data_IF_891907754526
#
_entry.id   IF_891907754526
#
_cell.length_a   1.000
_cell.length_b   1.000
_cell.length_c   1.000
_cell.angle_alpha   90.00
_cell.angle_beta   90.00
_cell.angle_gamma   90.00
#
_symmetry.space_group_name_H-M   'P 1'
#
loop_
_entity.id
_entity.type
_entity.pdbx_description
1 polymer ?
#
# COMPACT_ATOMS: atom_id res chain seq x y z
N UNK A 1 -14.37 12.09 8.87
CA UNK A 1 -13.13 11.99 8.53
C UNK A 1 -12.45 13.02 7.70
N UNK A 2 -11.42 13.97 8.89
CA UNK A 2 -10.46 14.19 8.47
C UNK A 2 -9.71 13.75 6.94
N UNK A 3 -9.42 15.17 6.10
CA UNK A 3 -8.68 14.29 4.74
C UNK A 3 -7.98 15.67 4.50
N UNK A 4 -7.57 16.52 5.21
CA UNK A 4 -6.47 17.24 5.34
C UNK A 4 -4.91 16.93 5.51
N UNK A 5 -4.28 16.18 4.39
CA UNK A 5 -3.45 16.01 4.97
C UNK A 5 -1.85 16.52 6.06
N UNK A 6 -1.82 17.91 6.03
CA UNK A 6 -1.04 18.48 7.25
C UNK A 6 -1.87 17.94 8.78
N UNK A 7 -3.47 18.19 8.25
CA UNK A 7 -3.97 17.82 9.84
C UNK A 7 -3.99 16.68 10.19
N UNK A 8 -3.87 15.66 9.01
CA UNK A 8 -3.57 14.30 9.35
C UNK A 8 -2.33 13.92 9.59
N UNK A 9 -1.33 14.55 9.29
CA UNK A 9 0.21 14.23 10.08
C UNK A 9 -0.13 14.66 11.07
N UNK A 10 -0.34 16.08 11.65
CA UNK A 10 -0.16 16.55 12.82
C UNK A 10 -1.24 15.30 14.02
N UNK A 11 -2.22 15.30 14.01
CA UNK A 11 -3.15 13.87 14.26
C UNK A 11 -2.35 13.06 14.78
N UNK A 12 -1.57 12.52 13.73
CA UNK A 12 -0.64 10.87 13.81
C UNK A 12 0.66 11.52 14.51
N UNK A 13 1.13 12.15 14.51
CA UNK A 13 2.07 12.93 15.40
C UNK A 13 1.55 12.79 17.22
N UNK A 14 0.49 13.78 16.78
CA UNK A 14 -0.18 13.68 18.67
C UNK A 14 -0.64 12.16 19.43
N UNK A 15 -0.56 11.67 18.17
CA UNK A 15 -1.24 10.12 18.49
C UNK A 15 0.18 8.93 18.69
N UNK A 16 0.62 9.10 18.29
CA UNK A 16 2.29 8.47 17.66
C UNK A 16 2.34 7.55 18.92
N UNK A 17 3.17 8.33 20.32
CA UNK A 17 3.28 7.83 21.49
C UNK A 17 2.00 6.73 22.09
N UNK A 18 1.29 7.15 21.90
CA UNK A 18 -0.24 6.46 22.56
C UNK A 18 -0.27 4.94 21.85
N UNK A 19 -0.29 4.93 20.49
CA UNK A 19 0.22 3.77 19.39
C UNK A 19 1.31 3.20 19.87
N UNK A 20 2.24 3.70 20.33
CA UNK A 20 3.24 3.01 20.49
C UNK A 20 3.54 2.13 21.72
N UNK A 21 2.85 2.97 22.75
CA UNK A 21 2.40 2.05 24.21
C UNK A 21 1.29 1.07 23.91
N UNK A 22 0.52 1.29 23.02
CA UNK A 22 -0.88 0.32 22.59
C UNK A 22 0.23 -0.64 22.09
N UNK A 23 1.17 -0.61 20.97
CA UNK A 23 2.02 -1.72 20.37
C UNK A 23 2.80 -2.52 21.23
N UNK A 24 3.27 -1.86 22.59
CA UNK A 24 3.85 -2.47 23.60
C UNK A 24 3.16 -3.11 24.43
N UNK A 25 1.99 -2.92 25.25
CA UNK A 25 1.10 -3.18 25.61
C UNK A 25 0.24 -4.80 25.02
N UNK A 26 0.29 -4.80 23.29
CA UNK A 26 -0.23 -5.92 22.88
C UNK A 26 0.90 -6.80 22.58
N UNK A 27 2.60 -6.57 22.54
CA UNK A 27 3.22 -7.19 23.12
C UNK A 27 3.60 -7.75 24.23
N UNK A 28 3.66 -7.19 25.15
CA UNK A 28 3.61 -7.80 26.61
C UNK A 28 2.80 -8.51 27.40
N UNK A 29 1.13 -8.50 26.62
CA UNK A 29 0.23 -9.25 26.93
C UNK A 29 -0.08 -10.57 26.19
N UNK A 30 0.92 -10.88 25.04
CA UNK A 30 1.54 -11.80 24.22
C UNK A 30 -0.10 -11.98 23.38
N UNK A 31 -0.83 -11.05 22.90
CA UNK A 31 -2.32 -11.46 22.52
C UNK A 31 -1.83 -11.94 21.84
N UNK A 32 -2.89 -13.00 21.60
CA UNK A 32 -2.77 -14.27 20.19
C UNK A 32 -3.30 -13.45 18.42
N UNK A 33 -1.90 -13.63 18.11
CA UNK A 33 -1.66 -13.43 16.53
C UNK A 33 -2.93 -12.88 15.92
N UNK A 34 -3.83 -14.41 15.87
CA UNK A 34 -5.05 -15.15 15.05
C UNK A 34 -6.16 -13.90 15.48
N UNK A 35 -6.12 -13.78 16.85
CA UNK A 35 -6.85 -12.67 17.79
C UNK A 35 -6.90 -11.60 17.26
N UNK A 36 -5.58 -10.97 17.57
CA UNK A 36 -5.27 -10.00 16.52
C UNK A 36 -5.63 -9.53 15.00
N UNK A 37 -5.65 -10.45 14.08
CA UNK A 37 -5.93 -10.34 12.57
C UNK A 37 -7.30 -10.46 12.43
N UNK A 38 -7.63 -11.36 13.18
CA UNK A 38 -9.26 -11.38 13.39
C UNK A 38 -10.19 -9.66 13.34
N UNK A 39 -9.45 -9.30 14.50
CA UNK A 39 -10.13 -8.26 15.58
C UNK A 39 -9.70 -6.88 14.53
N UNK A 40 -8.27 -7.17 13.66
CA UNK A 40 -8.13 -5.74 12.40
C UNK A 40 -9.36 -6.02 10.75
N UNK A 41 -9.17 -7.53 10.47
CA UNK A 41 -9.64 -7.73 9.56
C UNK A 41 -11.26 -6.84 9.79
N UNK A 42 -12.10 -7.17 11.29
CA UNK A 42 -13.41 -7.10 11.17
C UNK A 42 -13.54 -5.09 11.50
N UNK A 43 -12.54 -4.46 11.91
CA UNK A 43 -12.29 -3.17 11.81
C UNK A 43 -11.88 -2.50 10.45
N UNK A 44 -11.25 -3.06 9.75
CA UNK A 44 -11.05 -3.03 8.12
C UNK A 44 -12.26 -2.79 7.45
N UNK A 45 -13.07 -4.07 7.58
CA UNK A 45 -14.51 -4.17 7.15
C UNK A 45 -15.03 -2.91 7.55
N UNK A 46 -15.76 -2.61 8.85
CA UNK A 46 -16.24 -1.35 8.99
C UNK A 46 -15.49 -0.08 8.82
N UNK A 47 -14.47 0.28 8.46
CA UNK A 47 -13.49 1.70 8.39
C UNK A 47 -13.20 1.96 6.89
N UNK A 48 -13.13 0.93 6.62
CA UNK A 48 -12.65 1.16 4.41
C UNK A 48 -13.81 1.55 3.86
N UNK A 49 -14.71 1.26 4.27
CA UNK A 49 -16.28 2.06 3.27
C UNK A 49 -16.53 3.72 3.78
N UNK A 50 -15.58 4.23 4.65
CA UNK A 50 -15.73 5.39 5.35
C UNK A 50 -14.84 5.65 4.93
N UNK A 51 -13.76 5.80 4.09
CA UNK A 51 -12.49 5.87 3.58
C UNK A 51 -12.97 6.51 2.16
N UNK A 52 -12.04 7.23 1.26
CA UNK A 52 -11.85 7.42 -0.01
C UNK A 52 -10.54 7.75 -0.29
N UNK A 53 -9.58 6.49 -1.06
CA UNK A 53 -8.25 6.59 -0.76
C UNK A 53 -8.06 7.76 -2.78
N UNK A 54 -9.06 7.61 -3.22
CA UNK A 54 -9.23 8.19 -4.46
C UNK A 54 -9.10 9.87 -4.38
N UNK A 55 -9.45 10.30 -3.51
CA UNK A 55 -9.42 11.75 -3.12
C UNK A 55 -8.70 12.74 -2.85
N UNK A 56 -7.31 12.14 -2.04
CA UNK A 56 -5.83 12.64 -2.00
C UNK A 56 -4.74 11.87 -3.07
N UNK A 57 -5.16 10.37 -3.69
CA UNK A 57 -4.30 9.73 -4.13
C UNK A 57 -2.79 9.75 -3.78
N UNK A 58 -2.21 10.36 -2.58
CA UNK A 58 -1.27 10.03 -2.16
C UNK A 58 -0.20 9.14 -2.11
N UNK A 59 -0.97 7.88 -2.03
CA UNK A 59 -0.32 6.64 -1.75
C UNK A 59 0.29 6.43 -3.39
N UNK A 60 -0.89 6.35 -4.30
CA UNK A 60 -1.01 5.91 -5.68
C UNK A 60 0.04 6.84 -6.95
N UNK A 61 -0.18 8.22 -6.32
CA UNK A 61 1.21 9.10 -6.90
C UNK A 61 2.73 8.61 -6.49
N UNK A 62 2.83 8.19 -5.45
CA UNK A 62 4.91 7.83 -4.76
C UNK A 62 4.32 6.50 -4.85
N UNK A 63 3.64 5.23 -4.92
CA UNK A 63 4.06 4.23 -5.13
C UNK A 63 4.13 3.50 -5.75
N UNK A 64 5.42 2.81 -6.17
CA UNK A 64 5.66 2.00 -7.14
C UNK A 64 5.21 1.10 -7.00
N UNK A 65 4.77 -0.03 -8.25
CA UNK A 65 4.07 -1.34 -8.40
C UNK A 65 5.78 -1.78 -9.12
N UNK A 66 5.64 -2.83 -7.87
CA UNK A 66 7.13 -3.64 -8.52
C UNK A 66 6.09 -4.74 -9.42
N UNK A 67 7.27 -5.18 -10.42
CA UNK A 67 6.72 -6.36 -11.38
C UNK A 67 8.02 -7.31 -11.59
N UNK A 68 7.57 -8.41 -11.23
CA UNK A 68 8.72 -9.58 -11.68
C UNK A 68 8.68 -9.98 -13.02
N UNK A 69 9.44 -10.81 -13.16
CA UNK A 69 9.59 -11.54 -14.36
C UNK A 69 8.44 -12.60 -15.18
N UNK A 70 7.44 -13.35 -13.77
CA UNK A 70 6.13 -13.54 -14.09
C UNK A 70 5.08 -12.24 -14.25
N UNK A 71 5.38 -11.97 -13.76
CA UNK A 71 4.31 -10.39 -14.14
C UNK A 71 4.68 -10.23 -15.33
N UNK A 72 5.87 -10.07 -15.75
CA UNK A 72 6.12 -9.63 -17.22
C UNK A 72 5.28 -10.48 -18.12
N UNK A 73 5.26 -11.52 -18.07
CA UNK A 73 5.04 -13.07 -18.84
C UNK A 73 3.64 -13.27 -18.95
N UNK A 74 2.78 -13.13 -17.75
CA UNK A 74 1.29 -13.43 -17.64
C UNK A 74 0.82 -11.72 -17.95
N UNK A 75 1.56 -10.64 -17.85
CA UNK A 75 0.67 -9.37 -18.53
C UNK A 75 0.66 -9.34 -19.76
N UNK A 76 1.91 -9.76 -20.25
CA UNK A 76 2.28 -9.58 -22.19
C UNK A 76 1.40 -10.62 -22.76
N UNK A 77 1.56 -11.93 -22.41
CA UNK A 77 -0.09 -12.88 -22.73
C UNK A 77 -0.71 -12.33 -23.05
N UNK A 78 -1.77 -11.54 -21.31
CA UNK A 78 -2.84 -10.59 -21.36
C UNK A 78 -3.18 -9.74 -22.26
N UNK A 79 -2.21 -9.13 -23.00
CA UNK A 79 -2.06 -8.04 -23.79
C UNK A 79 -1.96 -8.51 -25.03
N UNK A 80 -1.52 -10.17 -25.64
CA UNK A 80 -1.21 -10.40 -26.75
C UNK A 80 0.19 -9.95 -27.36
N UNK A 81 0.99 -9.29 -26.85
CA UNK A 81 2.39 -9.02 -26.91
C UNK A 81 3.31 -9.46 -26.72
N UNK A 82 4.74 -9.52 -27.00
CA UNK A 82 5.84 -10.15 -27.01
C UNK A 82 6.67 -9.50 -25.18
N UNK A 83 6.85 -10.34 -24.92
CA UNK A 83 7.46 -10.11 -23.16
C UNK A 83 8.49 -8.72 -23.17
N UNK A 84 9.26 -8.75 -24.71
CA UNK A 84 10.36 -7.55 -24.74
C UNK A 84 9.47 -6.51 -25.48
N UNK A 85 8.34 -6.72 -25.65
CA UNK A 85 7.86 -4.96 -26.71
C UNK A 85 7.24 -4.96 -24.85
N UNK A 86 6.62 -5.64 -24.00
CA UNK A 86 6.07 -5.23 -22.97
C UNK A 86 6.94 -4.24 -21.57
N UNK A 87 8.25 -5.39 -21.92
CA UNK A 87 8.84 -4.40 -21.05
C UNK A 87 9.25 -3.09 -21.85
N UNK A 88 9.48 -3.06 -22.88
CA UNK A 88 10.00 -1.57 -23.52
C UNK A 88 8.64 -0.56 -23.28
N UNK A 89 8.12 -1.27 -23.04
CA UNK A 89 6.62 0.07 -23.37
C UNK A 89 6.14 -0.25 -21.54
N UNK A 90 6.29 -0.71 -20.42
CA UNK A 90 5.53 -0.56 -19.73
C UNK A 90 6.56 -0.92 -18.27
N UNK A 91 7.36 -1.19 -18.68
CA UNK A 91 8.80 -1.92 -17.34
C UNK A 91 10.04 -0.63 -17.11
N UNK A 92 10.21 -0.36 -16.00
CA UNK A 92 11.18 0.72 -15.97
C UNK A 92 12.22 0.31 -14.77
N UNK A 93 13.09 1.20 -13.93
CA UNK A 93 13.41 1.16 -12.98
C UNK A 93 13.26 2.34 -11.87
N UNK A 94 13.24 2.07 -10.84
CA UNK A 94 13.20 3.15 -9.48
C UNK A 94 14.31 3.16 -9.32
N UNK A 95 13.96 4.48 -8.01
CA UNK A 95 15.60 5.37 -7.56
C UNK A 95 15.97 3.85 -6.62
N UNK A 96 15.27 2.70 -6.24
CA UNK A 96 16.12 1.74 -5.47
C UNK A 96 16.53 0.71 -6.33
N UNK A 97 16.59 0.84 -7.96
CA UNK A 97 17.10 -0.32 -8.92
C UNK A 97 15.80 -1.30 -8.72
N UNK A 98 14.86 -1.14 -8.52
CA UNK A 98 13.55 -2.39 -8.28
C UNK A 98 12.68 -2.31 -9.94
N UNK A 99 12.75 -2.97 -10.19
CA UNK A 99 12.22 -3.22 -11.57
C UNK A 99 10.13 -2.98 -11.40
N UNK A 100 9.64 -2.33 -12.25
CA UNK A 100 8.18 -1.47 -11.75
C UNK A 100 8.06 -1.49 -12.98
N UNK A 101 6.58 -0.61 -12.99
CA UNK A 101 5.67 -0.20 -13.75
C UNK A 101 6.33 1.50 -13.89
N UNK A 102 6.88 1.49 -15.70
CA UNK A 102 7.31 3.06 -16.05
C UNK A 102 6.33 4.30 -15.81
N UNK A 103 5.00 3.47 -15.66
CA UNK A 103 4.08 4.97 -14.87
C UNK A 103 3.54 4.45 -14.07
N UNK A 104 3.33 5.17 -12.99
CA UNK A 104 2.53 5.36 -11.85
C UNK A 104 0.77 4.94 -11.79
N UNK A 105 0.41 4.60 -11.38
CA UNK A 105 -1.20 4.15 -11.98
C UNK A 105 -2.28 5.14 -11.10
N UNK A 106 -1.66 6.19 -10.47
CA UNK A 106 -2.95 7.47 -11.09
C UNK A 106 -1.74 8.58 -11.43
#
# INVERSE_FOLDING_TARGET
MERDLKKIKALARKKEKEIDALCEQLKERKYPKRKLDATLKRLMRELIPLFDCTKCAACCKEAYVVVETEDIARLSKALGMKRSEFRAQYVGKNEDKATVFNKRHC
#
